data_IF_937898537776
#
_entry.id   IF_937898537776
#
_cell.length_a   1.000
_cell.length_b   1.000
_cell.length_c   1.000
_cell.angle_alpha   90.00
_cell.angle_beta   90.00
_cell.angle_gamma   90.00
#
_symmetry.space_group_name_H-M   'P 1'
#
loop_
_entity.id
_entity.type
_entity.pdbx_description
1 polymer ?
#
# COMPACT_ATOMS: atom_id res chain seq x y z
N UNK A 1 -24.73 -1.85 2.05
CA UNK A 1 -23.19 -1.22 1.56
C UNK A 1 -23.08 -1.47 0.56
N UNK A 2 -22.19 -0.32 -0.60
CA UNK A 2 -22.04 -0.44 -1.60
C UNK A 2 -20.80 -1.50 -1.48
N UNK A 3 -20.31 -1.59 -2.70
CA UNK A 3 -19.21 -2.59 -2.24
C UNK A 3 -18.34 -3.04 -3.93
N UNK A 4 -16.75 -3.02 -4.13
CA UNK A 4 -16.26 -2.40 -5.26
C UNK A 4 -16.86 -3.78 -6.12
N UNK A 5 -16.65 -3.65 -7.53
CA UNK A 5 -17.45 -4.64 -8.77
C UNK A 5 -16.64 -5.67 -8.37
N UNK A 6 -15.63 -5.87 -7.88
CA UNK A 6 -14.35 -6.81 -8.26
C UNK A 6 -14.55 -8.11 -6.88
N UNK A 7 -15.00 -7.33 -5.65
CA UNK A 7 -15.26 -7.77 -4.57
C UNK A 7 -16.77 -8.67 -4.81
N UNK A 8 -17.93 -7.57 -5.59
CA UNK A 8 -18.87 -8.58 -5.44
C UNK A 8 -19.11 -9.75 -6.91
N UNK A 9 -17.88 -10.01 -7.05
CA UNK A 9 -17.55 -11.18 -8.32
C UNK A 9 -16.68 -12.19 -7.74
N UNK A 10 -16.44 -12.18 -6.76
CA UNK A 10 -15.31 -13.09 -5.75
C UNK A 10 -16.59 -14.30 -5.38
N UNK A 11 -16.21 -15.48 -5.60
CA UNK A 11 -17.13 -16.26 -5.03
C UNK A 11 -17.00 -16.48 -3.63
N UNK A 12 -18.69 -16.60 -2.89
CA UNK A 12 -18.81 -16.52 -1.38
C UNK A 12 -17.53 -17.88 -0.72
N UNK A 13 -17.19 -17.78 0.18
CA UNK A 13 -16.80 -18.92 1.08
C UNK A 13 -17.39 -19.22 2.09
N UNK A 14 -17.43 -20.05 2.66
CA UNK A 14 -17.69 -20.94 4.03
C UNK A 14 -17.40 -21.86 5.00
N UNK A 15 -16.39 -21.39 5.71
CA UNK A 15 -15.93 -22.64 6.88
C UNK A 15 -16.36 -22.49 8.56
N UNK A 16 -16.15 -23.27 9.18
CA UNK A 16 -16.32 -23.29 10.51
C UNK A 16 -15.52 -22.21 11.09
N UNK A 17 -16.22 -20.95 11.86
CA UNK A 17 -16.01 -19.70 12.40
C UNK A 17 -16.77 -19.87 13.64
N UNK A 18 -15.59 -19.57 15.04
CA UNK A 18 -16.12 -19.55 16.17
C UNK A 18 -17.36 -18.44 16.31
N UNK A 19 -18.11 -18.48 17.21
CA UNK A 19 -19.65 -17.79 17.01
C UNK A 19 -19.02 -16.36 17.99
N UNK A 20 -17.45 -17.07 18.50
CA UNK A 20 -17.47 -15.53 19.69
C UNK A 20 -15.96 -15.54 19.23
N UNK A 21 -15.22 -14.65 18.94
CA UNK A 21 -13.94 -14.40 18.81
C UNK A 21 -13.28 -12.95 19.57
N UNK A 22 -12.31 -12.98 20.08
CA UNK A 22 -11.31 -11.58 21.00
C UNK A 22 -10.40 -11.17 20.35
N UNK A 23 -10.39 -10.17 20.81
CA UNK A 23 -9.44 -9.52 19.78
C UNK A 23 -7.88 -9.31 20.47
N UNK A 24 -7.12 -8.45 20.40
CA UNK A 24 -5.52 -8.30 20.12
C UNK A 24 -4.84 -7.55 20.06
N UNK A 25 -4.46 -7.18 21.73
CA UNK A 25 -3.11 -5.56 21.22
C UNK A 25 -2.56 -5.58 19.99
N UNK A 26 -1.99 -4.43 19.67
CA UNK A 26 -0.92 -4.20 18.27
C UNK A 26 0.40 -4.72 19.20
N UNK A 27 0.52 -4.63 20.86
CA UNK A 27 1.82 -4.83 20.68
C UNK A 27 1.80 -5.89 20.95
N UNK A 28 0.81 -7.13 21.55
CA UNK A 28 1.11 -8.43 21.44
C UNK A 28 1.19 -8.95 20.01
N UNK A 29 0.97 -8.92 18.80
CA UNK A 29 1.15 -8.92 17.36
C UNK A 29 2.50 -8.80 17.03
N UNK A 30 2.73 -7.06 17.44
CA UNK A 30 4.23 -6.47 17.07
C UNK A 30 5.07 -7.90 17.82
N UNK A 31 5.04 -8.04 19.25
CA UNK A 31 6.04 -8.87 20.17
C UNK A 31 5.93 -10.09 19.18
N UNK A 32 5.04 -11.04 19.11
CA UNK A 32 4.75 -12.18 18.35
C UNK A 32 5.36 -12.41 16.97
N UNK A 33 4.83 -11.72 16.39
CA UNK A 33 4.95 -11.45 14.85
C UNK A 33 6.39 -10.91 13.96
N UNK A 34 6.41 -10.09 15.05
CA UNK A 34 7.64 -8.76 14.54
C UNK A 34 7.42 -8.50 13.11
N UNK A 35 8.25 -8.19 12.51
CA UNK A 35 8.43 -7.43 10.85
C UNK A 35 7.99 -5.94 10.79
N UNK A 36 8.13 -5.44 9.71
CA UNK A 36 7.83 -3.72 9.43
C UNK A 36 6.84 -3.53 8.70
N UNK A 37 6.37 -2.29 8.64
CA UNK A 37 5.26 -2.02 7.99
C UNK A 37 5.86 -1.99 6.20
N UNK A 38 5.56 -2.51 5.15
CA UNK A 38 6.01 -2.38 3.79
C UNK A 38 4.99 -1.31 3.18
N UNK A 39 3.78 -1.58 3.53
CA UNK A 39 2.79 -0.55 2.69
C UNK A 39 1.70 -0.17 4.35
N UNK A 40 0.70 0.51 3.63
CA UNK A 40 -0.12 0.90 4.89
C UNK A 40 -0.62 -0.42 5.61
N UNK A 41 -0.55 -0.54 6.55
CA UNK A 41 -1.59 -1.70 7.01
C UNK A 41 -1.22 -3.20 7.14
N UNK A 42 0.11 -3.56 6.20
CA UNK A 42 1.05 -4.68 5.74
C UNK A 42 2.34 -4.71 6.72
N UNK A 43 1.95 -5.86 7.06
CA UNK A 43 3.56 -5.73 7.68
C UNK A 43 4.30 -7.03 7.00
N UNK A 44 5.82 -6.79 6.39
CA UNK A 44 6.29 -7.96 6.04
C UNK A 44 7.73 -7.97 7.00
N UNK A 45 7.96 -9.57 7.10
CA UNK A 45 8.56 -10.02 8.30
C UNK A 45 9.83 -10.65 7.23
N UNK A 46 11.23 -10.12 7.37
CA UNK A 46 12.44 -10.68 6.76
C UNK A 46 13.15 -11.42 7.45
N UNK A 47 13.00 -12.11 8.29
CA UNK A 47 13.29 -13.11 9.45
C UNK A 47 12.79 -14.17 9.72
N UNK A 48 13.31 -15.09 10.78
CA UNK A 48 12.27 -16.28 10.77
C UNK A 48 10.70 -15.91 11.35
N UNK A 49 9.86 -16.84 10.63
CA UNK A 49 8.59 -16.02 11.03
C UNK A 49 7.77 -16.88 11.70
N UNK A 50 7.30 -16.72 12.64
CA UNK A 50 6.08 -18.24 13.28
C UNK A 50 5.07 -18.14 11.98
N UNK A 51 4.43 -17.51 11.39
CA UNK A 51 4.20 -17.27 9.80
C UNK A 51 4.58 -17.66 8.60
N UNK A 52 4.07 -18.38 8.06
CA UNK A 52 4.66 -19.37 6.98
C UNK A 52 4.39 -18.79 5.51
N UNK A 53 3.69 -17.63 5.67
CA UNK A 53 3.56 -16.50 4.45
C UNK A 53 4.96 -15.20 4.83
N UNK A 54 5.26 -15.29 5.97
CA UNK A 54 5.78 -14.06 6.77
C UNK A 54 5.38 -12.90 6.73
N UNK A 55 4.36 -12.68 6.73
CA UNK A 55 3.20 -11.07 6.44
C UNK A 55 2.64 -11.25 7.29
N UNK A 56 1.50 -10.23 7.53
CA UNK A 56 0.11 -10.02 8.29
C UNK A 56 -0.39 -8.76 7.99
N UNK A 57 -1.63 -8.51 7.98
CA UNK A 57 -2.62 -7.26 8.26
C UNK A 57 -3.00 -6.66 9.07
N UNK A 58 -2.79 -5.77 9.75
CA UNK A 58 -3.15 -4.74 10.93
C UNK A 58 -4.10 -3.52 9.95
N UNK A 59 -5.40 -3.57 10.35
CA UNK A 59 -6.01 -2.80 9.25
C UNK A 59 -7.21 -2.02 10.70
N UNK A 60 -7.76 -0.98 10.26
CA UNK A 60 -8.80 0.06 10.90
C UNK A 60 -9.79 0.32 10.05
N UNK A 61 -10.81 -0.26 10.60
CA UNK A 61 -11.87 0.43 9.81
C UNK A 61 -12.76 1.31 10.21
N UNK A 62 -12.22 2.43 10.74
CA UNK A 62 -12.72 3.87 10.57
C UNK A 62 -12.00 4.65 9.29
N UNK A 63 -10.57 3.78 8.51
CA UNK A 63 -10.03 4.52 7.64
C UNK A 63 -10.11 3.69 6.17
N UNK A 64 -10.70 2.36 6.43
CA UNK A 64 -10.86 1.63 5.38
C UNK A 64 -12.05 0.89 5.03
N UNK A 65 -13.11 1.65 4.67
CA UNK A 65 -14.49 1.95 4.95
C UNK A 65 -15.26 -0.09 3.88
N UNK A 66 -13.98 -0.17 3.33
CA UNK A 66 -14.51 -1.27 2.18
C UNK A 66 -14.09 -2.92 2.45
N UNK A 67 -13.36 -2.60 3.88
CA UNK A 67 -13.28 -4.04 4.31
C UNK A 67 -14.37 -4.94 4.85
N UNK A 68 -13.88 -6.44 4.94
CA UNK A 68 -14.77 -7.17 4.96
C UNK A 68 -15.20 -7.26 6.63
N UNK A 69 -16.84 -7.04 6.43
CA UNK A 69 -17.77 -6.87 8.13
C UNK A 69 -17.50 -8.24 8.53
N UNK A 70 -17.20 -9.21 7.96
CA UNK A 70 -17.14 -10.29 8.62
C UNK A 70 -16.82 -11.42 8.71
N UNK A 71 -15.90 -12.58 9.22
CA UNK A 71 -15.21 -13.56 9.15
C UNK A 71 -16.00 -14.23 7.83
N UNK A 72 -15.07 -14.99 6.91
CA UNK A 72 -15.71 -15.44 5.58
C UNK A 72 -16.18 -14.32 4.62
N UNK A 73 -16.11 -12.79 4.57
CA UNK A 73 -16.45 -12.33 3.43
C UNK A 73 -15.38 -12.05 2.98
N UNK A 74 -15.29 -11.14 1.82
CA UNK A 74 -14.20 -10.72 0.76
C UNK A 74 -14.04 -9.40 1.22
N UNK A 75 -13.25 -8.35 0.75
CA UNK A 75 -12.86 -7.18 1.35
C UNK A 75 -11.65 -6.36 0.24
N UNK A 76 -11.97 -4.91 0.38
CA UNK A 76 -10.35 -4.28 -0.10
C UNK A 76 -10.00 -2.85 0.38
N UNK A 77 -9.00 -2.83 0.65
CA UNK A 77 -8.76 -1.80 1.06
C UNK A 77 -8.15 -0.88 0.52
N UNK A 78 -8.06 0.59 0.62
CA UNK A 78 -7.82 1.67 -0.45
C UNK A 78 -6.20 1.81 -0.36
N UNK A 79 -5.26 2.61 -1.12
CA UNK A 79 -4.24 2.75 -1.25
C UNK A 79 -4.11 3.73 -1.88
N UNK A 80 -3.14 5.27 -1.84
CA UNK A 80 -2.73 6.17 -2.38
C UNK A 80 -1.76 5.75 -3.27
N UNK A 81 -0.48 4.82 -2.90
CA UNK A 81 1.02 4.79 -3.97
C UNK A 81 1.00 3.28 -3.48
N UNK A 82 2.14 2.95 -4.06
CA UNK A 82 2.92 1.47 -4.04
C UNK A 82 4.56 1.70 -3.68
N UNK A 83 4.67 0.70 -2.64
CA UNK A 83 5.83 0.52 -2.32
C UNK A 83 6.86 0.02 -3.02
N UNK A 84 7.50 0.45 -4.22
CA UNK A 84 8.34 -0.12 -5.67
C UNK A 84 9.69 0.16 -4.85
N UNK A 85 10.43 -0.16 -3.72
CA UNK A 85 11.48 0.15 -3.76
C UNK A 85 12.30 -0.85 -3.61
N UNK A 86 13.57 -1.05 -4.84
CA UNK A 86 14.11 -1.93 -5.35
C UNK A 86 14.82 -2.38 -4.20
N UNK A 87 14.75 -3.60 -3.35
CA UNK A 87 15.30 -4.85 -2.51
C UNK A 87 16.37 -5.56 -3.00
N UNK A 88 17.10 -6.43 -1.99
CA UNK A 88 17.43 -7.62 -2.52
C UNK A 88 16.73 -8.56 -2.18
N UNK A 89 17.00 -9.76 -2.56
CA UNK A 89 15.88 -10.67 -2.36
C UNK A 89 15.74 -11.04 -0.71
N UNK A 90 14.72 -11.27 -0.73
CA UNK A 90 13.87 -11.49 0.85
C UNK A 90 14.49 -10.46 2.16
N UNK A 91 14.52 -8.88 1.50
CA UNK A 91 14.49 -7.69 1.91
C UNK A 91 13.11 -6.85 1.69
N UNK A 92 12.58 -7.66 0.20
CA UNK A 92 10.89 -7.10 -0.12
C UNK A 92 9.98 -8.46 -0.08
N UNK A 93 8.25 -7.77 0.12
CA UNK A 93 7.66 -8.79 -0.46
C UNK A 93 7.69 -9.43 -1.21
N UNK A 94 7.35 -10.91 -1.76
CA UNK A 94 7.13 -11.28 -2.57
C UNK A 94 5.39 -11.93 -3.00
N UNK A 95 5.30 -12.13 -4.67
CA UNK A 95 3.96 -12.77 -4.59
C UNK A 95 3.78 -13.90 -3.57
N UNK A 96 4.24 -14.54 -2.68
CA UNK A 96 3.68 -15.82 -2.19
C UNK A 96 3.66 -15.04 -0.33
N UNK A 97 4.28 -14.35 -0.18
CA UNK A 97 4.02 -12.65 0.72
C UNK A 97 2.66 -12.39 1.09
N UNK A 98 2.03 -12.12 -0.12
CA UNK A 98 0.62 -11.80 -0.09
C UNK A 98 -0.18 -13.34 -0.65
N UNK A 99 -0.08 -14.32 0.05
CA UNK A 99 -1.03 -15.24 0.27
C UNK A 99 -1.45 -16.02 1.48
N UNK A 100 -2.21 -16.27 1.13
CA UNK A 100 -2.93 -16.82 3.11
C UNK A 100 -2.42 -16.63 3.74
N UNK A 101 -2.72 -14.78 4.02
CA UNK A 101 -2.18 -13.53 5.06
C UNK A 101 -2.89 -13.47 5.87
N UNK A 102 -2.41 -13.73 7.26
CA UNK A 102 -3.75 -13.49 8.31
C UNK A 102 -4.12 -11.54 8.56
N UNK A 103 -5.38 -11.79 8.69
CA UNK A 103 -5.97 -10.07 8.56
C UNK A 103 -6.31 -10.09 9.80
N UNK A 104 -5.97 -8.95 10.83
CA UNK A 104 -6.98 -8.14 11.65
C UNK A 104 -6.93 -6.94 11.48
N UNK A 105 -8.56 -6.99 12.27
CA UNK A 105 -9.45 -5.47 12.17
C UNK A 105 -9.15 -4.89 13.19
N UNK A 106 -9.15 -3.56 13.35
CA UNK A 106 -9.37 -3.20 14.09
C UNK A 106 -11.05 -3.20 14.52
N UNK A 107 -11.34 -3.41 16.11
CA UNK A 107 -12.25 -3.68 16.69
C UNK A 107 -13.14 -2.34 16.82
N UNK A 108 -14.59 -2.20 16.75
CA UNK A 108 -15.87 -0.84 16.33
C UNK A 108 -15.87 -0.85 17.78
N UNK A 109 -15.98 -2.05 18.52
CA UNK A 109 -16.23 -1.46 19.97
C UNK A 109 -15.80 -1.06 20.80
N UNK A 110 -15.76 -0.18 21.56
CA UNK A 110 -15.11 0.46 22.47
C UNK A 110 -14.59 -0.43 23.85
N UNK A 111 -16.05 -1.29 23.90
CA UNK A 111 -15.85 -2.17 25.21
C UNK A 111 -14.82 -3.51 24.76
N UNK A 112 -14.49 -3.97 23.52
CA UNK A 112 -13.57 -4.99 23.41
C UNK A 112 -12.46 -4.01 22.28
N UNK A 113 -11.55 -3.51 22.74
CA UNK A 113 -10.61 -2.65 21.92
C UNK A 113 -9.00 -3.71 21.57
N UNK A 114 -8.76 -3.14 20.18
CA UNK A 114 -7.64 -4.13 19.60
C UNK A 114 -8.42 -4.67 18.63
N UNK A 115 -7.44 -5.11 17.82
CA UNK A 115 -7.31 -6.16 16.24
C UNK A 115 -8.13 -7.48 16.98
N UNK A 116 -8.88 -7.88 16.13
CA UNK A 116 -9.93 -9.12 16.01
C UNK A 116 -9.25 -9.82 14.84
N UNK A 117 -9.26 -10.95 14.31
CA UNK A 117 -8.50 -11.99 13.64
C UNK A 117 -9.69 -12.18 12.76
N UNK A 118 -9.87 -12.49 11.58
CA UNK A 118 -10.91 -12.42 10.65
C UNK A 118 -10.66 -13.34 9.48
N UNK A 119 -9.41 -14.41 9.12
CA UNK A 119 -9.62 -15.47 8.78
C UNK A 119 -8.37 -14.69 7.92
N UNK A 120 -7.71 -15.86 7.49
CA UNK A 120 -6.41 -15.66 6.31
C UNK A 120 -7.27 -15.11 4.77
N UNK A 121 -6.34 -14.04 4.23
CA UNK A 121 -6.64 -13.44 2.96
C UNK A 121 -5.66 -13.50 1.97
N UNK A 122 -5.87 -13.83 0.44
CA UNK A 122 -5.05 -13.71 -0.86
C UNK A 122 -4.92 -12.19 -1.16
N UNK A 123 -4.11 -11.87 -1.42
CA UNK A 123 -4.71 -10.71 -2.99
C UNK A 123 -4.00 -11.19 -4.19
N UNK A 124 -4.85 -11.98 -4.98
CA UNK A 124 -4.72 -12.77 -6.56
C UNK A 124 -4.93 -12.02 -7.46
N UNK A 125 -5.37 -10.54 -7.22
CA UNK A 125 -5.67 -9.63 -8.38
C UNK A 125 -5.09 -8.63 -8.00
N UNK A 126 -4.50 -8.09 -9.44
CA UNK A 126 -3.99 -7.07 -9.80
C UNK A 126 -4.40 -5.59 -9.14
N UNK A 127 -3.60 -4.71 -8.51
CA UNK A 127 -4.87 -2.70 -8.04
C UNK A 127 -5.11 -2.67 -9.15
N UNK A 128 -6.50 -2.18 -8.81
CA UNK A 128 -7.59 -1.34 -9.91
C UNK A 128 -7.32 0.12 -9.25
N UNK A 129 -7.13 1.38 -10.25
CA UNK A 129 -7.28 2.45 -10.17
C UNK A 129 -8.93 2.64 -9.41
N UNK A 130 -8.85 3.59 -8.85
CA UNK A 130 -10.78 4.11 -7.98
C UNK A 130 -10.86 5.14 -9.00
N UNK A 131 -12.01 4.49 -9.76
CA UNK A 131 -12.49 5.58 -10.87
C UNK A 131 -12.67 6.99 -10.23
N UNK A 132 -13.05 7.88 -10.42
CA UNK A 132 -13.45 9.34 -9.99
C UNK A 132 -14.82 9.73 -9.30
N UNK A 133 -15.63 9.01 -10.20
CA UNK A 133 -17.44 8.68 -9.50
C UNK A 133 -17.13 8.03 -8.29
N UNK A 134 -16.94 6.86 -8.24
CA UNK A 134 -16.66 6.18 -7.08
C UNK A 134 -16.02 6.79 -5.92
N UNK A 135 -14.63 7.47 -6.27
CA UNK A 135 -13.74 8.03 -5.33
C UNK A 135 -14.72 9.37 -4.62
N UNK A 136 -15.48 9.63 -5.21
CA UNK A 136 -16.18 11.38 -5.25
C UNK A 136 -17.61 10.57 -4.43
N UNK A 137 -17.96 9.71 -4.64
CA UNK A 137 -19.64 9.37 -4.36
C UNK A 137 -19.52 8.04 -3.42
N UNK A 138 -18.57 7.36 -3.02
CA UNK A 138 -18.48 6.10 -2.61
C UNK A 138 -17.32 5.94 -1.56
N UNK A 139 -16.18 6.63 -1.33
CA UNK A 139 -15.40 7.03 -0.94
C UNK A 139 -15.70 8.31 0.29
N UNK A 140 -15.55 8.02 1.26
CA UNK A 140 -16.11 8.80 2.84
C UNK A 140 -14.84 10.10 2.39
N UNK A 141 -15.17 11.41 2.69
CA UNK A 141 -14.36 12.54 2.86
C UNK A 141 -12.93 12.08 4.10
N UNK A 142 -13.59 11.60 5.01
CA UNK A 142 -12.46 11.16 6.71
C UNK A 142 -11.64 10.61 5.91
N UNK A 143 -12.00 9.60 4.91
CA UNK A 143 -10.77 8.82 4.37
C UNK A 143 -9.60 9.45 3.52
N UNK A 144 -10.38 10.24 2.62
CA UNK A 144 -9.46 11.29 1.58
C UNK A 144 -8.75 12.40 2.80
N UNK A 145 -9.64 12.71 3.65
CA UNK A 145 -8.39 13.79 4.60
C UNK A 145 -7.43 12.85 5.34
N UNK A 146 -7.71 11.57 5.95
CA UNK A 146 -6.49 10.63 6.14
C UNK A 146 -5.30 10.73 5.50
N UNK A 147 -5.50 10.04 3.86
CA UNK A 147 -4.58 10.22 3.07
C UNK A 147 -3.82 11.07 3.18
N UNK A 148 -4.61 12.18 3.17
CA UNK A 148 -3.97 13.67 2.72
C UNK A 148 -3.15 14.24 4.05
N UNK A 149 -3.20 14.04 5.19
CA UNK A 149 -2.79 14.02 6.46
C UNK A 149 -1.31 13.04 6.09
N UNK A 150 -1.75 11.67 5.89
CA UNK A 150 -0.43 10.88 6.00
C UNK A 150 0.64 10.99 5.08
N UNK A 151 0.17 11.77 3.48
CA UNK A 151 0.79 12.20 2.43
C UNK A 151 1.36 13.54 2.86
N UNK A 152 1.08 14.25 3.48
CA UNK A 152 1.56 15.61 3.56
C UNK A 152 2.77 15.55 4.84
N UNK A 153 2.57 14.12 5.86
CA UNK A 153 3.13 14.31 6.83
C UNK A 153 4.72 14.39 6.34
N UNK A 154 5.14 15.08 7.28
CA UNK A 154 6.97 15.33 6.96
C UNK A 154 7.78 14.12 7.55
N UNK A 155 7.68 13.55 8.64
CA UNK A 155 7.89 12.14 8.81
C UNK A 155 7.85 10.64 8.18
N UNK A 156 6.78 11.23 6.65
CA UNK A 156 6.55 9.88 5.63
C UNK A 156 7.67 9.17 5.37
N UNK A 157 7.81 8.35 5.11
CA UNK A 157 8.87 7.30 4.56
C UNK A 157 9.36 7.77 2.84
N UNK A 158 10.77 8.02 2.73
CA UNK A 158 11.54 8.62 1.63
C UNK A 158 10.74 7.61 0.16
N UNK A 159 10.24 6.98 0.20
CA UNK A 159 9.93 6.57 -1.05
C UNK A 159 8.16 6.73 -1.33
N UNK A 160 7.80 7.19 -0.13
CA UNK A 160 6.34 8.20 -0.02
C UNK A 160 6.73 9.65 -1.15
N UNK A 161 7.74 10.20 -0.52
CA UNK A 161 8.06 11.38 -0.92
C UNK A 161 8.83 11.19 -2.65
N UNK A 162 9.33 10.43 -2.69
CA UNK A 162 9.64 10.07 -3.96
C UNK A 162 8.50 9.42 -5.01
N UNK A 163 7.60 9.19 -4.46
CA UNK A 163 6.28 8.75 -5.48
C UNK A 163 5.24 10.01 -5.54
N UNK A 164 4.98 10.84 -4.45
CA UNK A 164 4.60 12.17 -4.83
C UNK A 164 5.27 12.46 -5.61
N UNK A 165 7.16 13.11 -5.79
CA UNK A 165 7.37 13.63 -6.89
C UNK A 165 7.32 13.22 -8.21
N UNK A 166 7.47 12.18 -8.30
CA UNK A 166 7.03 11.50 -10.04
C UNK A 166 5.29 11.95 -10.43
N UNK A 167 4.81 11.71 -9.33
CA UNK A 167 2.93 11.66 -9.85
C UNK A 167 2.67 13.63 -10.05
N UNK A 168 3.37 14.25 -9.73
CA UNK A 168 2.74 15.84 -9.19
C UNK A 168 4.02 16.60 -10.25
N UNK A 169 5.26 16.36 -10.29
CA UNK A 169 6.29 16.75 -11.50
C UNK A 169 6.47 15.60 -11.87
N UNK A 170 6.35 15.17 -12.96
CA UNK A 170 6.96 14.10 -13.57
C UNK A 170 8.60 14.22 -13.88
N UNK A 171 8.77 13.16 -14.15
CA UNK A 171 10.88 12.84 -13.85
C UNK A 171 11.36 13.28 -15.84
N UNK A 172 11.94 14.16 -15.98
CA UNK A 172 12.39 14.48 -17.28
C UNK A 172 12.27 13.21 -18.36
N UNK A 173 11.78 13.24 -19.37
CA UNK A 173 12.53 11.23 -20.08
C UNK A 173 13.50 11.96 -20.89
N UNK A 174 14.45 11.00 -21.16
CA UNK A 174 15.81 11.21 -22.09
C UNK A 174 15.18 11.17 -23.92
N UNK A 175 15.56 12.41 -24.10
CA UNK A 175 15.08 12.45 -25.54
C UNK A 175 16.34 12.80 -26.68
N UNK A 176 17.72 12.27 -25.78
CA UNK A 176 18.97 11.95 -26.72
C UNK A 176 19.29 11.34 -27.33
N UNK A 177 20.10 11.23 -28.35
CA UNK A 177 20.86 10.07 -28.93
C UNK A 177 20.98 8.76 -28.22
N UNK A 178 21.23 7.73 -28.43
CA UNK A 178 21.50 6.39 -27.91
C UNK A 178 22.87 5.92 -28.80
N UNK A 179 23.42 5.07 -28.08
CA UNK A 179 24.54 4.26 -28.59
C UNK A 179 23.94 3.11 -29.53
N UNK A 180 24.52 3.15 -30.70
CA UNK A 180 24.14 2.47 -32.05
C UNK A 180 25.46 1.62 -32.50
N UNK A 181 25.58 0.23 -32.23
CA UNK A 181 26.27 -0.54 -32.20
C UNK A 181 27.11 -0.53 -33.73
N UNK A 182 26.47 -0.04 -34.69
CA UNK A 182 27.03 -0.23 -36.07
C UNK A 182 27.08 1.23 -36.65
N UNK A 183 27.55 2.26 -36.00
CA UNK A 183 28.42 3.60 -36.06
C UNK A 183 29.92 3.40 -36.73
N UNK A 184 29.86 4.18 -37.94
CA UNK A 184 31.44 3.99 -38.85
C UNK A 184 32.28 4.70 -38.45
N UNK A 185 31.50 5.45 -36.99
CA UNK A 185 32.86 6.78 -36.48
C UNK A 185 32.80 7.20 -34.92
N UNK A 186 32.82 5.83 -34.15
CA UNK A 186 32.23 5.40 -32.96
C UNK A 186 32.61 6.45 -31.99
N UNK A 187 33.96 7.58 -31.92
CA UNK A 187 34.61 7.81 -30.97
C UNK A 187 34.04 9.77 -31.21
N UNK A 188 33.18 9.92 -32.38
CA UNK A 188 32.50 11.19 -32.34
C UNK A 188 31.19 11.25 -32.18
N UNK A 189 30.63 9.85 -32.17
CA UNK A 189 29.76 9.48 -31.72
C UNK A 189 29.01 9.31 -30.49
N UNK A 190 30.37 8.68 -29.75
CA UNK A 190 30.22 8.62 -28.62
C UNK A 190 30.35 9.65 -27.26
N UNK A 191 31.44 10.51 -28.17
CA UNK A 191 31.17 12.24 -28.17
C UNK A 191 29.91 12.96 -27.16
N UNK A 192 29.47 12.60 -28.38
CA UNK A 192 27.96 13.37 -28.62
C UNK A 192 27.11 12.38 -27.65
N UNK A 193 27.08 10.78 -27.42
CA UNK A 193 26.28 10.83 -26.50
C UNK A 193 26.36 10.78 -25.12
N UNK A 194 27.77 10.87 -24.61
CA UNK A 194 28.14 11.44 -23.53
C UNK A 194 27.60 13.00 -22.87
N UNK A 195 28.13 13.81 -24.05
CA UNK A 195 27.61 15.20 -23.49
C UNK A 195 26.23 15.36 -23.46
N UNK A 196 24.87 14.55 -24.36
CA UNK A 196 24.10 14.65 -24.43
C UNK A 196 23.54 14.02 -22.95
N UNK A 197 24.47 12.41 -22.08
CA UNK A 197 24.03 12.35 -21.04
C UNK A 197 24.39 13.23 -19.81
N UNK A 198 25.33 13.76 -20.31
CA UNK A 198 25.94 14.95 -18.86
C UNK A 198 24.97 15.71 -18.82
N UNK A 199 23.87 16.22 -19.77
CA UNK A 199 23.54 17.24 -19.78
C UNK A 199 21.85 17.04 -18.99
N UNK A 200 21.50 15.69 -19.39
CA UNK A 200 20.31 15.16 -18.79
C UNK A 200 20.66 14.41 -17.81
N UNK A 201 21.68 14.05 -16.94
CA UNK A 201 22.25 14.11 -15.88
C UNK A 201 21.98 15.39 -14.64
N UNK A 202 22.59 16.23 -15.23
CA UNK A 202 22.32 17.72 -14.61
C UNK A 202 20.61 18.40 -14.71
N UNK A 203 19.91 17.82 -15.76
CA UNK A 203 18.41 18.04 -16.05
C UNK A 203 17.83 17.19 -14.85
N UNK A 204 18.27 15.91 -14.64
CA UNK A 204 17.57 15.29 -13.34
C UNK A 204 17.78 15.72 -12.18
N UNK A 205 18.99 16.14 -11.95
CA UNK A 205 19.30 16.67 -10.55
C UNK A 205 18.78 17.81 -10.39
N UNK A 206 18.42 19.01 -11.37
CA UNK A 206 18.00 19.85 -11.43
C UNK A 206 16.16 19.75 -10.78
N UNK A 207 15.84 18.63 -11.03
CA UNK A 207 14.24 17.93 -11.40
C UNK A 207 14.05 17.60 -9.99
N UNK A 208 14.85 16.57 -9.49
CA UNK A 208 15.21 16.33 -7.94
C UNK A 208 15.37 16.90 -7.08
N UNK A 209 16.12 17.83 -6.94
CA UNK A 209 16.02 18.94 -6.12
C UNK A 209 14.89 20.27 -5.95
N UNK A 210 14.09 20.45 -7.05
CA UNK A 210 12.84 21.54 -7.05
C UNK A 210 11.69 20.39 -6.71
N UNK A 211 11.52 18.96 -7.54
CA UNK A 211 10.62 18.57 -6.90
C UNK A 211 10.22 18.17 -5.63
N UNK A 212 11.47 17.55 -5.03
CA UNK A 212 11.53 17.45 -3.57
C UNK A 212 11.25 18.88 -2.79
N UNK A 213 11.90 20.04 -3.09
CA UNK A 213 11.15 20.83 -2.05
C UNK A 213 9.61 21.17 -2.39
N UNK A 214 9.37 21.14 -3.52
CA UNK A 214 7.67 21.35 -4.23
C UNK A 214 6.95 20.35 -3.17
N UNK A 215 7.38 18.94 -3.05
CA UNK A 215 6.56 18.25 -2.28
C UNK A 215 6.62 18.17 -0.67
N UNK A 216 7.54 18.56 -0.08
CA UNK A 216 8.17 18.76 1.37
C UNK A 216 7.23 20.37 1.42
N UNK A 217 6.99 21.52 0.51
CA UNK A 217 5.80 22.49 0.92
C UNK A 217 4.29 22.15 0.65
N UNK A 218 4.00 20.49 -0.11
CA UNK A 218 2.48 20.16 0.10
C UNK A 218 1.80 19.96 1.33
N UNK A 219 1.00 20.76 1.48
CA UNK A 219 -0.20 20.83 3.31
C UNK A 219 -1.05 19.83 2.41
N UNK A 220 -1.78 19.32 3.55
CA UNK A 220 -3.04 18.43 3.97
C UNK A 220 -4.19 19.03 2.83
N UNK A 221 -4.07 20.44 2.73
CA UNK A 221 -5.29 20.38 1.77
C UNK A 221 -4.73 20.57 0.26
N UNK A 222 -3.85 20.67 -0.14
CA UNK A 222 -3.39 20.35 -1.39
C UNK A 222 -3.81 18.93 -1.82
N UNK A 223 -2.99 18.28 -1.09
CA UNK A 223 -3.49 17.00 -1.62
C UNK A 223 -4.92 16.33 -1.43
N UNK A 224 -5.72 17.01 -0.49
CA UNK A 224 -6.61 16.41 -0.18
C UNK A 224 -7.90 17.44 -1.68
N UNK A 225 -7.83 18.52 -1.67
CA UNK A 225 -7.89 18.76 -3.20
C UNK A 225 -7.97 18.63 -4.52
N UNK A 226 -6.32 17.52 -4.61
CA UNK A 226 -5.63 16.89 -5.59
C UNK A 226 -6.72 15.73 -5.86
N UNK A 227 -7.36 15.05 -4.67
CA UNK A 227 -8.06 14.06 -5.21
C UNK A 227 -9.13 14.43 -6.12
N UNK A 228 -9.98 15.28 -5.97
CA UNK A 228 -11.02 16.52 -6.38
C UNK A 228 -10.48 17.03 -7.82
N UNK A 229 -9.48 16.96 -8.38
CA UNK A 229 -8.48 17.41 -9.86
C UNK A 229 -8.83 16.39 -10.96
N UNK A 230 -9.03 17.24 -12.21
CA UNK A 230 -8.82 16.12 -13.40
C UNK A 230 -6.95 15.45 -13.39
N UNK A 231 -6.99 14.66 -13.89
CA UNK A 231 -5.92 14.04 -14.48
C UNK A 231 -4.98 14.83 -15.36
N UNK A 232 -5.90 15.63 -16.33
CA UNK A 232 -5.39 16.38 -17.21
C UNK A 232 -5.43 18.21 -16.68
N UNK A 233 -5.49 18.47 -15.75
CA UNK A 233 -4.91 19.91 -14.98
C UNK A 233 -3.57 19.46 -14.88
N UNK A 234 -2.85 20.87 -14.55
CA UNK A 234 -1.87 21.55 -14.42
C UNK A 234 -0.83 20.47 -13.03
N UNK A 235 -1.63 20.28 -12.12
CA UNK A 235 -1.62 19.90 -11.53
C UNK A 235 -2.36 18.44 -11.40
N UNK A 236 -2.03 16.90 -11.48
CA UNK A 236 -2.45 15.85 -12.19
C UNK A 236 -3.66 15.48 -10.40
N UNK A 237 -4.63 15.36 -10.70
CA UNK A 237 -5.57 14.29 -10.20
C UNK A 237 -5.03 13.54 -9.06
N UNK A 238 -4.99 13.08 -7.78
CA UNK A 238 -4.38 12.31 -6.81
C UNK A 238 -5.76 11.06 -7.17
N UNK A 239 -5.05 9.87 -7.33
CA UNK A 239 -5.85 8.30 -7.14
C UNK A 239 -5.59 7.89 -6.06
N UNK A 240 -6.83 6.68 -5.69
CA UNK A 240 -6.85 5.98 -4.88
C UNK A 240 -6.86 4.59 -5.90
N UNK A 241 -6.27 3.49 -4.75
CA UNK A 241 -6.18 1.97 -5.35
C UNK A 241 -6.63 1.28 -4.89
N UNK A 242 -7.44 0.55 -5.31
CA UNK A 242 -8.23 -0.64 -4.62
C UNK A 242 -6.92 -2.08 -4.33
N UNK A 243 -6.70 -2.86 -3.31
CA UNK A 243 -6.08 -3.47 -3.08
C UNK A 243 -6.97 -4.85 -2.64
N UNK A 244 -7.49 -5.48 -3.22
CA UNK A 244 -8.77 -6.38 -3.42
C UNK A 244 -7.95 -7.63 -1.94
N UNK A 245 -8.70 -7.84 -0.75
CA UNK A 245 -8.57 -9.27 -0.48
C UNK A 245 -9.76 -10.12 -0.70
N UNK A 246 -8.99 -11.44 -0.84
CA UNK A 246 -9.77 -12.39 -0.97
C UNK A 246 -9.68 -13.61 0.31
N UNK A 247 -10.81 -13.61 0.72
CA UNK A 247 -10.68 -14.74 2.03
C UNK A 247 -11.10 -16.14 1.22
N UNK A 248 -9.63 -16.58 2.14
CA UNK A 248 -9.21 -17.86 1.71
C UNK A 248 -9.45 -18.71 2.82
N UNK A 249 -8.63 -18.43 4.20
CA UNK A 249 -9.54 -19.67 5.04
C UNK A 249 -9.38 -19.35 6.30
N UNK A 250 -10.19 -20.23 7.72
CA UNK A 250 -10.26 -19.92 9.07
C UNK A 250 -9.44 -20.57 9.92
N UNK A 251 -7.59 -20.16 10.23
CA UNK A 251 -7.30 -21.21 11.05
C UNK A 251 -7.45 -21.47 12.58
N UNK A 252 -8.12 -22.64 12.72
CA UNK A 252 -8.23 -22.22 14.24
C UNK A 252 -7.06 -22.90 15.13
N UNK A 253 -6.34 -23.84 14.32
CA UNK A 253 -4.95 -23.72 15.83
C UNK A 253 -4.13 -22.21 15.67
N UNK A 254 -3.89 -21.58 14.80
CA UNK A 254 -3.52 -20.41 14.61
C UNK A 254 -4.24 -19.65 15.91
N UNK A 255 -5.67 -19.84 15.64
CA UNK A 255 -6.19 -18.51 16.77
C UNK A 255 -6.18 -18.80 17.78
N UNK A 256 -6.38 -20.44 18.47
CA UNK A 256 -5.84 -21.02 19.49
C UNK A 256 -4.83 -20.77 19.75
N UNK A 257 -3.92 -20.83 19.38
CA UNK A 257 -2.13 -20.27 19.98
C UNK A 257 -2.59 -19.07 20.35
N UNK A 258 -2.99 -17.51 19.12
CA UNK A 258 -3.48 -16.34 19.30
C UNK A 258 -4.02 -16.31 21.03
N UNK A 259 -4.75 -17.26 21.34
CA UNK A 259 -5.68 -17.15 22.35
C UNK A 259 -4.72 -17.55 24.02
N UNK A 260 -3.78 -18.47 23.38
CA UNK A 260 -3.00 -18.66 24.63
C UNK A 260 -2.12 -17.81 24.94
N UNK A 261 -1.52 -16.79 23.57
CA UNK A 261 -0.38 -16.28 23.91
C UNK A 261 -1.41 -14.73 24.64
N UNK A 262 -2.51 -14.58 24.59
CA UNK A 262 -2.98 -13.42 25.30
C UNK A 262 -2.96 -14.27 26.60
N UNK A 263 -3.84 -15.19 27.05
CA UNK A 263 -3.64 -15.55 28.25
C UNK A 263 -2.69 -15.40 29.42
N UNK A 264 -1.23 -16.12 28.13
CA UNK A 264 0.01 -15.91 29.21
C UNK A 264 0.70 -14.36 29.19
N UNK A 265 0.05 -13.66 29.08
CA UNK A 265 0.35 -11.97 29.33
C UNK A 265 -0.34 -11.38 30.25
N UNK A 266 -1.04 -12.09 30.70
CA UNK A 266 -2.15 -11.40 31.87
C UNK A 266 -1.03 -11.84 33.44
#
# INVERSE_FOLDING_TARGET
AWTPYAVSQMDPVSFPVPASTTTFTSELLHAHFHGQQWSPGFYFINANSLLPCKSYWLLNNIVEPFLPASPTQHGAKLTPLFNETLSNEGDAPDEENYQNVPLFIESADPNDPGFRYFGNYSQTRYSDVVGYDTLMSHVPDSVRRYWAAQLSDRDRPAWVTKKLMEHFWPKPMYEGPVTNDDASDSTVHDRHVKRALEKYAEEVAGWQKDAEMKVNMLSEQNIFDSFASADADAEPGLRLWWEYMQCVSWDEKFYDMLVELKARQK
#
